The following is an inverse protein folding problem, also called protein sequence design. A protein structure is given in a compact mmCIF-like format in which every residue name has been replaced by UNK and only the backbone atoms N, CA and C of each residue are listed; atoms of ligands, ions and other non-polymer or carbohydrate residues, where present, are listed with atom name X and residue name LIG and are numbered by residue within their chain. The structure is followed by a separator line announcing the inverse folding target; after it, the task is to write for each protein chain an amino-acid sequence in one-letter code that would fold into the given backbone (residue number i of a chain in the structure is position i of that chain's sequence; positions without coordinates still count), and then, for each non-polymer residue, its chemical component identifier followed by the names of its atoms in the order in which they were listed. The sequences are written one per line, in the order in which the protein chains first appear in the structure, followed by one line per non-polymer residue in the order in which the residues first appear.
data_IF_445243197616
#
_entry.id   IF_445243197616
#
_cell.length_a   1.000
_cell.length_b   1.000
_cell.length_c   1.000
_cell.angle_alpha   90.00
_cell.angle_beta   90.00
_cell.angle_gamma   90.00
#
_symmetry.space_group_name_H-M   'P 1'
#
loop_
_entity.id
_entity.type
_entity.pdbx_description
1 polymer ?
#
# COMPACT_ATOMS: atom_id res chain seq x y z
N UNK A 1 -0.97 -12.39 23.77
CA UNK A 1 0.45 -11.62 23.93
C UNK A 1 0.80 -10.71 22.48
N UNK A 2 2.27 -10.17 23.10
CA UNK A 2 2.80 -9.31 21.76
C UNK A 2 3.99 -9.91 21.37
N UNK A 3 3.93 -9.84 19.96
CA UNK A 3 4.74 -10.66 19.18
C UNK A 3 5.46 -10.14 17.63
N UNK A 4 6.28 -9.98 17.35
CA UNK A 4 6.66 -9.43 16.08
C UNK A 4 5.69 -10.13 15.11
N UNK A 5 5.68 -9.47 13.33
CA UNK A 5 5.54 -10.63 12.51
C UNK A 5 5.73 -11.60 12.08
N UNK A 6 5.41 -12.76 12.72
CA UNK A 6 6.01 -14.13 11.63
C UNK A 6 5.90 -14.50 10.11
N UNK A 7 6.57 -13.70 9.37
CA UNK A 7 6.23 -13.47 7.57
C UNK A 7 7.60 -13.73 7.56
N UNK A 8 7.96 -14.16 5.95
CA UNK A 8 9.25 -13.83 5.37
C UNK A 8 9.15 -13.05 4.72
N UNK A 9 7.89 -12.30 4.85
CA UNK A 9 7.99 -10.82 4.26
C UNK A 9 8.55 -9.73 4.74
N UNK A 10 8.52 -10.45 6.41
CA UNK A 10 8.93 -8.68 7.00
C UNK A 10 9.68 -9.63 8.40
N UNK A 11 10.90 -10.13 8.09
CA UNK A 11 12.59 -10.27 8.44
C UNK A 11 12.07 -10.03 10.11
N UNK A 12 12.59 -10.18 11.23
CA UNK A 12 12.55 -9.13 12.24
C UNK A 12 14.24 -8.90 12.84
N UNK A 13 14.58 -7.76 12.70
CA UNK A 13 15.81 -6.66 13.06
C UNK A 13 15.60 -7.37 14.53
N UNK A 14 15.04 -6.60 15.40
CA UNK A 14 14.92 -6.93 17.01
C UNK A 14 14.20 -6.98 17.63
N UNK A 15 13.67 -7.17 18.73
CA UNK A 15 12.35 -7.12 19.62
C UNK A 15 10.75 -7.77 18.70
N UNK A 16 10.25 -6.10 18.28
CA UNK A 16 8.46 -5.72 17.78
C UNK A 16 9.19 -5.41 16.47
N UNK A 17 10.36 -5.30 16.30
CA UNK A 17 10.80 -4.68 14.67
C UNK A 17 11.15 -5.30 13.99
N UNK A 18 10.30 -5.26 12.70
CA UNK A 18 10.38 -6.02 11.50
C UNK A 18 11.13 -5.28 10.55
N UNK A 19 11.83 -6.00 9.48
CA UNK A 19 12.59 -4.83 7.55
C UNK A 19 11.14 -5.28 6.81
N UNK A 20 10.83 -3.66 6.44
CA UNK A 20 9.17 -3.61 5.09
C UNK A 20 10.08 -3.28 4.37
N UNK A 21 11.14 -3.17 4.06
CA UNK A 21 11.68 -2.55 2.74
C UNK A 21 11.61 -2.93 1.54
N UNK A 22 11.16 -3.83 1.45
CA UNK A 22 10.25 -5.00 0.00
C UNK A 22 9.05 -4.14 -0.32
N UNK A 23 8.49 -3.63 0.81
CA UNK A 23 7.15 -3.24 0.50
C UNK A 23 7.14 -1.84 0.68
N UNK A 24 8.28 -1.07 1.00
CA UNK A 24 8.71 -0.40 0.43
C UNK A 24 8.79 -0.14 -1.32
N UNK A 25 10.06 -0.45 -1.61
CA UNK A 25 10.23 -0.71 -3.10
C UNK A 25 8.70 -0.98 -3.60
N UNK A 26 7.97 -1.74 -3.32
CA UNK A 26 6.50 -2.17 -3.99
C UNK A 26 5.81 -0.74 -4.20
N UNK A 27 5.88 0.07 -3.15
CA UNK A 27 5.08 1.47 -3.56
C UNK A 27 5.93 2.60 -4.34
N UNK A 28 6.62 2.37 -4.08
CA UNK A 28 7.80 3.39 -5.26
C UNK A 28 8.00 2.72 -6.59
N UNK A 29 7.22 0.79 -7.24
CA UNK A 29 7.32 0.56 -7.89
C UNK A 29 6.29 1.22 -8.95
N UNK A 30 5.34 1.27 -8.10
CA UNK A 30 3.61 1.83 -8.99
C UNK A 30 2.67 2.17 -7.91
N UNK A 31 3.11 2.88 -6.88
CA UNK A 31 2.06 3.42 -5.99
C UNK A 31 2.14 4.97 -6.28
N UNK A 32 2.06 4.94 -7.36
CA UNK A 32 1.67 7.04 -7.86
C UNK A 32 1.23 6.33 -9.38
N UNK A 33 0.48 7.51 -9.88
CA UNK A 33 -0.31 7.86 -11.42
C UNK A 33 0.97 8.58 -12.19
N UNK A 34 1.85 7.84 -12.86
CA UNK A 34 2.17 8.21 -14.16
C UNK A 34 2.53 8.62 -14.93
N UNK A 35 1.18 9.50 -15.42
CA UNK A 35 0.96 10.14 -16.46
C UNK A 35 1.39 11.45 -16.31
N UNK A 36 1.47 11.76 -18.06
CA UNK A 36 2.19 13.31 -18.05
C UNK A 36 0.52 14.13 -18.47
N UNK A 37 0.52 15.17 -17.39
CA UNK A 37 -0.80 15.61 -17.23
C UNK A 37 -0.36 17.14 -17.93
N UNK A 38 0.42 17.77 -19.00
CA UNK A 38 0.33 18.69 -19.35
C UNK A 38 0.00 19.89 -19.35
N UNK A 39 0.21 20.41 -17.73
CA UNK A 39 -0.50 21.71 -17.61
C UNK A 39 -2.04 21.97 -17.41
N UNK A 40 -2.64 20.62 -17.29
CA UNK A 40 -3.70 20.58 -16.77
C UNK A 40 -4.20 21.06 -15.42
N UNK A 41 -5.51 21.79 -15.29
CA UNK A 41 -5.90 22.11 -13.62
C UNK A 41 -5.31 21.53 -12.43
N UNK A 42 -5.75 21.36 -11.18
CA UNK A 42 -5.60 20.60 -9.96
C UNK A 42 -6.34 19.45 -10.48
N UNK A 43 -6.08 18.33 -9.82
CA UNK A 43 -7.06 17.27 -10.44
C UNK A 43 -8.24 17.20 -9.24
N UNK A 44 -8.27 18.09 -8.07
CA UNK A 44 -9.34 18.04 -7.28
C UNK A 44 -10.72 19.60 -7.65
N UNK A 45 -9.84 19.78 -8.98
CA UNK A 45 -10.95 21.05 -10.23
C UNK A 45 -11.48 19.95 -11.03
N UNK A 46 -11.31 18.84 -11.13
CA UNK A 46 -12.21 18.08 -12.30
C UNK A 46 -12.59 16.88 -11.59
N UNK A 47 -14.39 17.18 -12.07
CA UNK A 47 -15.38 16.73 -11.19
C UNK A 47 -15.57 15.23 -12.42
N UNK A 48 -15.13 14.15 -11.46
CA UNK A 48 -15.48 12.60 -11.52
C UNK A 48 -16.95 12.10 -10.90
N UNK A 49 -17.37 11.11 -11.64
CA UNK A 49 -18.59 10.25 -10.56
C UNK A 49 -18.55 10.21 -9.24
N UNK A 50 -19.31 10.26 -8.06
CA UNK A 50 -19.06 10.12 -6.96
C UNK A 50 -18.80 8.33 -6.45
N UNK A 51 -19.21 7.31 -7.07
CA UNK A 51 -18.60 6.13 -7.34
C UNK A 51 -17.32 5.88 -7.63
N UNK A 52 -16.65 6.50 -8.68
CA UNK A 52 -15.24 6.54 -9.21
C UNK A 52 -14.34 7.27 -7.75
N UNK A 53 -14.68 8.62 -7.15
CA UNK A 53 -13.90 9.35 -6.40
C UNK A 53 -14.32 8.00 -5.13
N UNK A 54 -15.30 7.62 -4.70
CA UNK A 54 -15.24 6.62 -3.39
C UNK A 54 -14.47 5.50 -3.36
N UNK A 55 -14.31 4.56 -4.66
CA UNK A 55 -13.61 3.39 -5.47
C UNK A 55 -12.34 3.61 -5.28
N UNK A 56 -11.71 4.93 -5.35
CA UNK A 56 -10.21 5.44 -5.24
C UNK A 56 -9.87 5.83 -3.83
N UNK A 57 -10.64 6.63 -3.37
CA UNK A 57 -10.29 6.97 -1.41
C UNK A 57 -10.86 6.12 -0.96
N UNK A 58 -11.40 4.79 -1.05
CA UNK A 58 -11.18 3.73 -0.48
C UNK A 58 -9.99 2.68 -0.26
N UNK A 59 -9.55 2.41 -1.45
CA UNK A 59 -8.04 1.76 -2.18
C UNK A 59 -7.20 3.31 -1.45
N UNK A 60 -7.28 3.93 -1.49
CA UNK A 60 -6.25 4.84 -1.10
C UNK A 60 -5.87 4.98 0.27
N UNK A 61 -6.93 5.03 1.29
CA UNK A 61 -7.17 4.55 2.84
C UNK A 61 -5.47 3.44 3.34
N UNK A 62 -5.16 2.62 2.10
CA UNK A 62 -3.77 1.92 2.87
C UNK A 62 -2.91 2.83 3.36
N UNK A 63 -2.86 2.70 4.77
CA UNK A 63 -1.30 3.46 5.31
C UNK A 63 -0.18 2.67 4.75
N UNK A 64 -0.20 1.16 4.29
CA UNK A 64 1.53 1.26 3.77
C UNK A 64 1.81 0.14 5.43
N UNK A 65 1.15 -0.31 5.85
CA UNK A 65 1.54 -1.02 7.26
C UNK A 65 2.48 -2.34 7.00
N UNK A 66 1.44 -3.26 5.81
CA UNK A 66 1.83 -4.59 5.43
C UNK A 66 1.22 -5.54 6.59
N UNK A 67 0.12 -5.14 7.46
CA UNK A 67 -0.33 -6.17 8.36
C UNK A 67 -1.46 -7.38 7.51
N UNK A 68 -1.75 -7.26 6.78
CA UNK A 68 -2.64 -7.80 5.59
C UNK A 68 -1.82 -9.21 4.71
N UNK A 69 -0.43 -9.01 4.61
CA UNK A 69 0.52 -9.65 3.91
C UNK A 69 0.94 -10.38 5.39
N UNK A 70 1.16 -9.62 6.20
CA UNK A 70 1.58 -10.43 7.59
C UNK A 70 0.49 -11.39 7.76
N UNK A 71 -0.74 -11.12 7.80
CA UNK A 71 -1.83 -12.31 8.58
C UNK A 71 -1.65 -12.85 7.43
N UNK A 72 -1.38 -13.25 6.13
CA UNK A 72 -1.63 -13.84 5.38
C UNK A 72 -0.22 -15.19 5.18
N UNK A 73 -1.15 -16.68 5.36
CA UNK A 73 -0.53 -17.89 5.27
C UNK A 73 0.42 -18.05 4.84
N UNK A 74 0.85 -17.26 3.51
CA UNK A 74 1.58 -17.53 2.02
C UNK A 74 2.37 -16.24 2.35
N UNK A 75 1.92 -15.27 3.42
CA UNK A 75 3.06 -13.87 2.91
C UNK A 75 2.58 -13.21 1.38
N UNK A 76 1.59 -13.32 1.26
CA UNK A 76 1.29 -13.17 -0.06
C UNK A 76 1.30 -11.16 -0.07
N UNK A 77 2.43 -11.05 -1.36
CA UNK A 77 2.71 -9.60 -1.33
C UNK A 77 1.01 -9.08 -2.27
N UNK A 78 0.44 -9.95 -2.71
CA UNK A 78 -0.66 -9.49 -3.95
C UNK A 78 -2.05 -8.67 -2.61
N UNK A 79 -1.98 -9.01 -1.25
CA UNK A 79 -3.04 -8.46 -0.57
C UNK A 79 -2.30 -7.32 -0.23
N UNK A 80 -1.29 -6.91 -0.44
CA UNK A 80 -0.80 -5.43 0.04
C UNK A 80 -0.97 -4.31 -1.46
N UNK A 81 -0.87 -5.41 -2.71
CA UNK A 81 -1.11 -4.12 -3.99
C UNK A 81 -2.60 -4.30 -4.35
N UNK A 82 -3.08 -4.85 -4.01
CA UNK A 82 -4.91 -4.79 -3.96
C UNK A 82 -5.74 -4.54 -3.06
N UNK A 83 -5.08 -3.75 -2.40
CA UNK A 83 -5.51 -2.85 -1.26
C UNK A 83 -6.25 -1.97 -1.49
#
# INVERSE_FOLDING_TARGET
TIEPWRSAGFPIIRDLMVDRSAYDKIIQAGGFVSVNTGGVPDANAIAIPKEDADLAMDAAACIGCGACAAACKNGSAMLFVSA
#
